data_IF_184292356552
#
_entry.id   IF_184292356552
#
_cell.length_a   1.000
_cell.length_b   1.000
_cell.length_c   1.000
_cell.angle_alpha   90.00
_cell.angle_beta   90.00
_cell.angle_gamma   90.00
#
_symmetry.space_group_name_H-M   'P 1'
#
loop_
_entity.id
_entity.type
_entity.pdbx_description
1 polymer ?
#
# COMPACT_ATOMS: atom_id res chain seq x y z
N UNK A 1 -5.87 33.61 -10.08
CA UNK A 1 -4.71 33.51 -9.12
C UNK A 1 -4.18 32.49 -8.64
N UNK A 2 -2.76 32.61 -8.81
CA UNK A 2 -2.36 31.29 -8.70
C UNK A 2 -1.76 31.28 -6.93
N UNK A 3 -2.46 30.23 -6.67
CA UNK A 3 -1.68 30.26 -4.92
C UNK A 3 0.18 29.93 -5.02
N UNK A 4 0.45 30.83 -4.46
CA UNK A 4 2.24 30.42 -4.51
C UNK A 4 2.40 29.82 -3.28
N UNK A 5 2.94 28.82 -3.39
CA UNK A 5 3.56 27.70 -2.39
C UNK A 5 5.13 28.46 -1.93
N UNK A 6 5.31 28.82 -0.67
CA UNK A 6 6.49 28.96 -0.41
C UNK A 6 7.67 28.17 -0.94
N UNK A 7 8.80 28.61 -1.86
CA UNK A 7 9.37 27.77 -2.62
C UNK A 7 10.73 27.29 -2.18
N UNK A 8 10.93 27.84 -0.53
CA UNK A 8 12.30 28.07 0.10
C UNK A 8 12.34 26.02 0.82
N UNK A 9 11.52 25.99 0.65
CA UNK A 9 11.91 24.48 1.58
C UNK A 9 11.01 22.79 1.20
N UNK A 10 10.92 22.98 0.07
CA UNK A 10 10.23 21.61 -0.59
C UNK A 10 11.22 21.33 -1.85
N UNK A 11 11.84 19.69 -1.37
CA UNK A 11 12.72 19.43 -2.13
C UNK A 11 11.57 17.96 -3.00
N UNK A 12 11.29 18.64 -4.59
CA UNK A 12 10.80 17.79 -4.96
C UNK A 12 11.50 16.50 -5.57
N UNK A 13 11.17 15.52 -5.14
CA UNK A 13 12.10 13.94 -5.76
C UNK A 13 11.05 13.20 -6.51
N UNK A 14 10.89 13.76 -7.62
CA UNK A 14 11.17 12.68 -8.58
C UNK A 14 9.80 12.06 -9.26
N UNK A 15 8.98 12.21 -10.67
CA UNK A 15 7.81 11.36 -10.53
C UNK A 15 8.56 9.98 -11.59
N UNK A 16 8.13 9.33 -10.93
CA UNK A 16 8.89 7.79 -11.09
C UNK A 16 7.68 6.81 -11.54
N UNK A 17 6.98 6.67 -11.49
CA UNK A 17 5.58 5.87 -11.23
C UNK A 17 5.31 5.31 -12.56
N UNK A 18 5.04 4.01 -12.81
CA UNK A 18 4.99 3.23 -14.21
C UNK A 18 3.25 3.78 -14.17
N UNK A 19 3.08 3.04 -15.79
CA UNK A 19 1.81 3.45 -15.95
C UNK A 19 0.48 2.33 -15.40
N UNK A 20 -0.14 2.72 -15.39
CA UNK A 20 -1.21 1.71 -14.72
C UNK A 20 -2.57 2.21 -14.78
N UNK A 21 -3.05 1.01 -16.17
CA UNK A 21 -4.19 0.97 -16.95
C UNK A 21 -4.98 2.23 -18.00
N UNK A 22 -3.41 2.88 -17.98
CA UNK A 22 -3.72 4.16 -19.17
C UNK A 22 -3.70 5.26 -18.21
N UNK A 23 -3.55 5.07 -16.36
CA UNK A 23 -3.38 6.31 -15.90
C UNK A 23 -1.69 6.98 -15.72
N UNK A 24 -1.34 7.37 -15.73
CA UNK A 24 0.19 8.29 -15.90
C UNK A 24 0.30 7.99 -13.89
N UNK A 25 0.26 6.99 -13.45
CA UNK A 25 1.10 7.37 -12.09
C UNK A 25 1.86 8.41 -11.43
N UNK A 26 1.36 9.11 -11.28
CA UNK A 26 2.41 10.84 -10.56
C UNK A 26 2.66 9.67 -9.27
N UNK A 27 3.54 9.63 -8.96
CA UNK A 27 3.62 9.80 -7.46
C UNK A 27 4.88 11.17 -7.24
N UNK A 28 4.29 12.01 -6.27
CA UNK A 28 4.58 13.05 -5.98
C UNK A 28 5.00 13.29 -4.79
N UNK A 29 6.75 12.89 -4.03
CA UNK A 29 6.98 13.00 -2.79
C UNK A 29 7.29 14.37 -2.76
N UNK A 30 6.67 14.99 -1.54
CA UNK A 30 7.24 16.31 -1.06
C UNK A 30 8.17 15.85 -0.13
N UNK A 31 9.17 16.58 0.40
CA UNK A 31 9.90 16.38 1.24
C UNK A 31 10.21 17.77 1.88
N UNK A 32 10.12 18.13 3.55
CA UNK A 32 10.07 19.12 3.90
C UNK A 32 11.93 18.69 3.92
N UNK A 33 12.66 19.82 4.32
CA UNK A 33 14.15 20.05 5.21
C UNK A 33 14.00 20.46 6.88
N UNK A 34 12.60 20.20 7.26
CA UNK A 34 12.63 20.60 8.61
C UNK A 34 10.79 19.66 8.97
N UNK A 35 10.90 19.20 10.28
CA UNK A 35 9.66 19.08 11.11
C UNK A 35 8.63 19.70 10.83
N UNK A 36 7.23 19.59 9.84
CA UNK A 36 5.92 20.17 9.85
C UNK A 36 4.77 18.96 10.34
N UNK A 37 4.07 20.28 11.07
CA UNK A 37 2.77 19.53 11.44
C UNK A 37 1.66 19.07 10.19
N UNK A 38 1.38 17.82 11.05
CA UNK A 38 0.38 16.75 9.86
C UNK A 38 -0.26 17.91 8.80
N UNK A 39 -1.20 18.99 9.31
CA UNK A 39 -2.35 19.61 8.95
C UNK A 39 -1.33 20.45 8.05
N UNK A 40 -0.28 20.58 8.20
CA UNK A 40 1.06 21.61 6.97
C UNK A 40 1.06 20.57 5.89
N UNK A 41 1.68 19.53 5.93
CA UNK A 41 1.77 18.72 5.17
C UNK A 41 0.37 18.23 4.12
N UNK A 42 -0.54 17.75 4.95
CA UNK A 42 -1.68 17.51 4.07
C UNK A 42 -2.43 18.95 3.40
N UNK A 43 -1.99 19.89 3.98
CA UNK A 43 -2.30 21.76 3.12
C UNK A 43 -1.65 21.92 2.16
N UNK A 44 -0.27 21.12 2.46
CA UNK A 44 0.45 21.24 0.72
C UNK A 44 0.44 20.75 -0.07
N UNK A 45 -0.39 19.41 0.19
CA UNK A 45 -0.91 18.21 -0.49
C UNK A 45 -1.77 18.63 -1.37
N UNK A 46 -2.90 19.38 -0.78
CA UNK A 46 -4.15 19.83 -1.23
C UNK A 46 -3.30 21.17 -2.31
N UNK A 47 -2.58 21.77 -1.83
CA UNK A 47 -2.57 23.05 -2.78
C UNK A 47 -2.12 22.38 -3.85
N UNK A 48 -0.99 21.16 -4.10
CA UNK A 48 -0.52 20.97 -4.74
C UNK A 48 -0.99 20.13 -5.93
N UNK A 49 -2.23 19.60 -5.69
CA UNK A 49 -3.31 19.25 -6.01
C UNK A 49 -4.13 20.38 -6.53
N UNK A 50 -4.69 20.71 -6.11
CA UNK A 50 -5.39 22.28 -6.73
C UNK A 50 -3.98 22.87 -7.97
N UNK A 51 -3.34 23.05 -7.75
CA UNK A 51 -2.24 23.88 -8.96
C UNK A 51 -2.45 23.16 -9.90
N UNK A 52 -2.07 21.59 -9.82
CA UNK A 52 -2.03 20.90 -11.10
C UNK A 52 -3.45 20.70 -11.52
N UNK A 53 -4.81 21.45 -11.16
CA UNK A 53 -6.05 20.80 -12.40
C UNK A 53 -6.70 19.44 -11.75
N UNK A 54 -6.38 18.99 -10.62
CA UNK A 54 -6.97 18.22 -10.18
C UNK A 54 -8.51 17.90 -10.07
N UNK A 55 -9.91 17.15 -10.41
CA UNK A 55 -11.12 18.02 -9.84
C UNK A 55 -11.66 17.22 -8.58
N UNK A 56 -10.99 15.98 -7.87
CA UNK A 56 -10.68 15.37 -6.58
C UNK A 56 -10.18 15.84 -6.12
N UNK A 57 -9.84 16.07 -5.23
CA UNK A 57 -8.55 16.19 -4.12
C UNK A 57 -8.94 15.47 -2.68
N UNK A 58 -8.25 14.35 -2.31
CA UNK A 58 -8.58 13.06 -1.00
C UNK A 58 -6.95 13.31 -0.08
N UNK A 59 -7.20 12.96 0.76
CA UNK A 59 -6.20 12.53 1.80
C UNK A 59 -6.44 11.12 2.66
N UNK A 60 -5.45 10.24 2.45
CA UNK A 60 -5.29 9.16 3.23
C UNK A 60 -4.21 9.00 4.13
N UNK A 61 -4.29 8.82 5.50
CA UNK A 61 -3.32 8.29 6.41
C UNK A 61 -2.60 7.04 6.06
N UNK A 62 -1.05 7.13 6.20
CA UNK A 62 -0.61 5.60 5.71
C UNK A 62 -0.66 4.57 6.54
N UNK A 63 -1.91 4.42 8.05
CA UNK A 63 -2.10 3.56 8.98
C UNK A 63 -3.48 2.97 8.69
N UNK A 64 -3.98 2.73 7.70
CA UNK A 64 -4.86 2.08 7.16
C UNK A 64 -5.33 1.02 6.11
N UNK A 65 -6.37 0.63 7.02
CA UNK A 65 -7.01 -0.93 5.41
C UNK A 65 -7.87 -0.23 5.17
N UNK A 66 -7.54 -0.65 4.01
CA UNK A 66 -8.45 -0.20 2.82
C UNK A 66 -9.36 -1.60 1.88
N UNK A 67 -10.42 -1.00 1.68
CA UNK A 67 -11.56 -1.84 0.52
C UNK A 67 -10.86 -1.75 -0.73
N UNK A 68 -10.81 -2.96 -1.69
CA UNK A 68 -10.69 -2.33 -3.09
C UNK A 68 -11.50 -1.43 -3.50
N UNK A 69 -12.27 -1.14 -3.76
CA UNK A 69 -13.25 -0.03 -4.11
C UNK A 69 -13.31 1.01 -3.05
N UNK A 70 -12.65 1.46 -2.45
CA UNK A 70 -12.44 2.79 -1.21
C UNK A 70 -12.83 3.69 -1.95
N UNK A 71 -11.98 4.03 -3.52
CA UNK A 71 -11.82 5.02 -3.70
C UNK A 71 -13.04 5.55 -4.95
N UNK A 72 -13.57 4.20 -5.67
CA UNK A 72 -14.60 4.44 -6.55
C UNK A 72 -15.44 5.21 -5.27
N UNK A 73 -16.40 4.29 -4.55
CA UNK A 73 -17.15 4.52 -3.57
C UNK A 73 -17.24 6.13 -3.15
N UNK A 74 -15.62 6.35 -2.55
CA UNK A 74 -15.76 7.80 -2.24
C UNK A 74 -16.28 8.79 -3.02
N UNK A 75 -15.84 8.73 -4.46
CA UNK A 75 -15.83 9.44 -5.51
C UNK A 75 -17.25 9.42 -6.02
N UNK A 76 -17.98 8.41 -5.60
CA UNK A 76 -19.42 8.14 -5.97
C UNK A 76 -19.91 8.99 -4.89
N UNK A 77 -19.64 8.84 -4.05
CA UNK A 77 -20.57 9.86 -2.97
C UNK A 77 -20.17 11.17 -3.01
N UNK A 78 -19.03 11.69 -3.21
CA UNK A 78 -18.69 13.29 -4.00
C UNK A 78 -19.47 13.87 -5.08
N UNK A 79 -19.43 12.84 -6.20
CA UNK A 79 -20.39 13.44 -7.22
C UNK A 79 -21.95 13.63 -7.16
N UNK A 80 -22.33 12.66 -5.87
CA UNK A 80 -23.54 12.66 -4.90
C UNK A 80 -24.11 13.91 -4.04
N UNK A 81 -22.76 13.94 -3.31
CA UNK A 81 -22.89 15.38 -2.31
C UNK A 81 -21.60 16.68 -2.57
N UNK A 82 -21.61 17.17 -4.10
CA UNK A 82 -20.51 18.03 -4.28
C UNK A 82 -19.85 19.08 -3.53
N UNK A 83 -21.23 19.46 -2.57
CA UNK A 83 -20.74 20.69 -1.77
C UNK A 83 -20.40 20.18 -0.26
N UNK A 84 -20.40 18.90 -0.19
CA UNK A 84 -19.64 18.36 1.20
C UNK A 84 -19.12 17.19 1.08
N UNK A 85 -18.19 17.22 2.17
CA UNK A 85 -17.00 16.22 3.02
C UNK A 85 -17.41 14.83 2.90
N UNK A 86 -16.51 13.87 1.93
CA UNK A 86 -16.60 12.40 2.03
C UNK A 86 -15.60 12.02 3.33
N UNK A 87 -16.21 10.94 3.64
CA UNK A 87 -15.20 10.52 4.37
C UNK A 87 -15.29 8.70 4.52
N UNK A 88 -14.09 8.30 3.82
CA UNK A 88 -14.40 6.55 3.56
C UNK A 88 -14.51 5.51 5.05
N UNK A 89 -14.14 6.90 5.94
CA UNK A 89 -13.87 6.22 7.34
C UNK A 89 -15.43 6.53 8.01
N UNK A 90 -16.01 5.34 8.16
CA UNK A 90 -17.20 5.39 9.22
C UNK A 90 -17.06 5.26 10.91
N UNK A 91 -16.42 6.61 11.59
CA UNK A 91 -16.44 6.40 13.26
C UNK A 91 -17.59 6.23 13.97
N UNK A 92 -17.21 4.91 14.59
CA UNK A 92 -18.41 4.89 15.53
C UNK A 92 -17.98 4.96 16.84
N UNK A 93 -17.03 5.40 17.25
CA UNK A 93 -16.77 5.32 18.67
C UNK A 93 -16.59 6.76 19.38
N UNK A 94 -16.72 7.67 18.33
CA UNK A 94 -16.91 9.11 18.76
C UNK A 94 -18.17 9.63 18.57
N UNK A 95 -19.10 9.29 19.65
CA UNK A 95 -20.32 9.68 20.16
C UNK A 95 -21.37 9.43 19.11
N UNK A 96 -22.13 8.51 18.68
CA UNK A 96 -23.10 8.18 18.59
C UNK A 96 -24.58 9.41 18.28
N UNK A 97 -23.79 10.18 18.73
CA UNK A 97 -23.79 11.71 18.72
C UNK A 97 -24.23 12.72 17.48
N UNK A 98 -23.05 12.06 16.54
CA UNK A 98 -22.21 12.54 15.38
C UNK A 98 -23.29 11.80 13.96
N UNK A 99 -24.16 11.42 14.23
CA UNK A 99 -24.94 10.74 13.28
C UNK A 99 -26.56 11.75 13.07
N UNK A 100 -26.32 12.51 12.17
CA UNK A 100 -27.40 13.61 11.89
C UNK A 100 -28.52 12.85 11.29
N UNK A 101 -28.23 12.19 10.03
CA UNK A 101 -29.16 11.00 9.49
C UNK A 101 -28.14 9.93 9.05
N UNK A 102 -29.25 8.94 9.02
CA UNK A 102 -28.99 7.50 8.34
C UNK A 102 -29.82 7.39 7.10
N UNK A 103 -29.38 7.08 6.39
CA UNK A 103 -29.42 6.60 4.51
C UNK A 103 -29.00 5.31 4.36
N UNK A 104 -30.06 4.94 3.51
CA UNK A 104 -29.29 3.07 3.19
C UNK A 104 -28.16 2.73 3.02
N UNK A 105 -27.18 3.79 2.65
CA UNK A 105 -25.49 3.07 2.02
C UNK A 105 -24.15 4.06 2.58
N UNK A 106 -25.09 5.30 3.17
CA UNK A 106 -24.39 5.71 4.01
C UNK A 106 -24.78 6.58 4.87
N UNK A 107 -24.05 7.65 5.85
CA UNK A 107 -24.41 8.34 7.12
C UNK A 107 -24.35 9.57 6.85
N UNK A 108 -25.01 11.09 6.83
CA UNK A 108 -24.91 12.65 6.99
C UNK A 108 -24.43 12.47 8.77
N UNK A 109 -23.18 12.90 8.80
CA UNK A 109 -22.31 13.21 10.01
C UNK A 109 -21.85 15.01 10.31
N UNK A 110 -21.79 15.30 11.41
CA UNK A 110 -21.36 16.58 11.40
C UNK A 110 -20.20 16.62 12.44
N UNK A 111 -19.63 15.58 12.18
CA UNK A 111 -18.17 15.05 12.70
C UNK A 111 -17.97 14.38 12.23
N UNK A 112 -16.15 13.79 12.43
CA UNK A 112 -15.65 13.14 11.77
C UNK A 112 -13.57 13.16 11.74
N UNK A 113 -13.04 12.30 11.44
CA UNK A 113 -11.58 12.03 11.60
C UNK A 113 -10.75 12.58 10.53
N UNK A 114 -9.57 13.08 10.89
CA UNK A 114 -9.26 13.16 9.91
C UNK A 114 -8.44 12.39 8.42
N UNK A 115 -8.41 11.08 9.22
CA UNK A 115 -8.08 10.02 8.81
C UNK A 115 -8.04 9.88 7.00
N UNK A 116 -9.04 10.47 6.36
CA UNK A 116 -9.68 10.68 5.29
C UNK A 116 -10.84 11.40 5.07
N UNK A 117 -10.61 12.35 4.35
CA UNK A 117 -11.12 13.77 3.74
C UNK A 117 -11.57 13.23 2.20
N UNK A 118 -12.63 13.36 1.12
CA UNK A 118 -12.10 13.40 -0.42
C UNK A 118 -13.51 14.60 -0.75
N UNK A 119 -13.20 15.26 -1.34
CA UNK A 119 -14.15 16.51 -2.17
C UNK A 119 -13.83 17.28 -3.31
N UNK A 120 -14.30 18.26 -3.82
CA UNK A 120 -14.40 18.64 -4.89
C UNK A 120 -12.82 19.73 -5.07
N UNK A 121 -13.01 20.09 -6.18
CA UNK A 121 -11.44 21.26 -5.91
C UNK A 121 -12.14 22.33 -5.37
N UNK A 122 -13.70 22.20 -6.45
CA UNK A 122 -14.46 23.77 -5.76
C UNK A 122 -14.79 23.70 -4.37
N UNK A 123 -15.09 22.68 -3.60
CA UNK A 123 -15.03 23.05 -2.30
C UNK A 123 -13.86 22.77 -1.35
N UNK A 124 -12.76 22.45 -1.73
CA UNK A 124 -11.63 23.00 -1.28
C UNK A 124 -11.41 24.44 -1.37
N UNK A 125 -11.30 25.08 -2.46
CA UNK A 125 -11.10 26.16 -2.85
C UNK A 125 -11.95 27.39 -2.02
N UNK A 126 -13.15 26.98 -1.42
CA UNK A 126 -14.15 27.85 -1.13
C UNK A 126 -14.83 27.60 0.27
N UNK A 127 -14.15 26.18 1.13
CA UNK A 127 -13.86 26.16 1.96
C UNK A 127 -13.38 24.98 3.07
N UNK A 128 -12.50 24.33 2.45
CA UNK A 128 -11.57 23.58 3.13
C UNK A 128 -10.35 24.39 3.47
N UNK A 129 -9.67 24.91 2.14
CA UNK A 129 -8.22 25.56 2.17
C UNK A 129 -8.71 27.15 3.03
N UNK A 130 -9.66 27.95 3.25
CA UNK A 130 -9.96 29.09 3.84
C UNK A 130 -9.98 28.38 5.87
N UNK A 131 -10.50 27.45 5.70
CA UNK A 131 -10.07 26.77 7.18
C UNK A 131 -8.47 26.28 7.63
N UNK A 132 -8.08 25.91 6.56
CA UNK A 132 -6.60 25.36 6.94
C UNK A 132 -5.84 26.45 6.93
N UNK A 133 -6.18 27.34 6.05
CA UNK A 133 -5.25 28.63 6.41
C UNK A 133 -5.16 29.41 7.71
N UNK A 134 -6.31 29.64 8.13
CA UNK A 134 -6.80 30.06 9.40
C UNK A 134 -6.12 29.24 10.83
N UNK A 135 -6.65 28.17 10.74
CA UNK A 135 -5.42 27.19 11.57
C UNK A 135 -3.85 27.06 11.45
N UNK A 136 -3.38 27.44 10.54
CA UNK A 136 -2.27 27.95 10.19
C UNK A 136 -2.03 29.25 10.63
N UNK A 137 -2.47 30.25 10.34
CA UNK A 137 -2.10 31.62 11.04
C UNK A 137 -2.20 31.27 12.93
N UNK A 138 -2.89 30.49 13.25
CA UNK A 138 -2.91 30.41 14.87
C UNK A 138 -1.86 29.12 15.41
N UNK A 139 -0.91 28.91 14.26
CA UNK A 139 -0.06 27.56 14.92
C UNK A 139 -0.50 26.58 15.35
N UNK A 140 -1.75 26.27 14.77
CA UNK A 140 -2.25 24.71 15.42
C UNK A 140 -2.97 23.75 14.55
N UNK A 141 -1.77 23.45 13.26
CA UNK A 141 -2.14 22.52 12.45
C UNK A 141 -2.06 21.31 12.65
N UNK A 142 -2.00 20.85 14.10
CA UNK A 142 -2.16 19.51 14.47
C UNK A 142 -3.21 18.97 14.81
N UNK A 143 -4.20 20.15 14.70
CA UNK A 143 -5.69 19.87 15.01
C UNK A 143 -6.95 20.14 13.94
N UNK A 144 -6.15 20.28 12.63
CA UNK A 144 -6.43 20.62 11.55
C UNK A 144 -7.93 20.02 10.94
N UNK A 145 -7.62 18.61 11.28
CA UNK A 145 -9.57 17.89 11.04
C UNK A 145 -10.77 18.28 12.14
N UNK A 146 -10.03 18.19 13.23
CA UNK A 146 -11.36 19.57 14.26
C UNK A 146 -11.71 20.40 13.56
N UNK A 147 -11.19 21.68 13.14
CA UNK A 147 -10.94 22.64 13.04
C UNK A 147 -12.26 22.72 11.88
N UNK A 148 -11.64 21.59 10.38
CA UNK A 148 -12.95 21.21 9.56
C UNK A 148 -14.55 21.04 10.01
N UNK A 149 -14.15 20.41 11.17
CA UNK A 149 -15.56 19.62 12.07
C UNK A 149 -16.10 20.94 12.76
N UNK A 150 -15.55 21.64 13.27
CA UNK A 150 -16.35 22.95 14.15
C UNK A 150 -16.94 23.51 12.87
N UNK A 151 -16.14 23.94 11.93
CA UNK A 151 -16.86 24.69 10.75
C UNK A 151 -18.13 23.94 9.63
N UNK A 152 -17.61 22.58 9.55
CA UNK A 152 -19.18 21.80 9.06
C UNK A 152 -20.08 21.99 9.92
N UNK A 153 -20.17 21.98 11.65
CA UNK A 153 -21.18 22.15 12.09
C UNK A 153 -21.69 23.47 12.39
N UNK A 154 -20.73 24.80 12.83
CA UNK A 154 -21.35 26.32 12.61
C UNK A 154 -21.40 26.63 10.85
N UNK A 155 -21.68 25.36 10.06
CA UNK A 155 -22.35 25.82 8.57
C UNK A 155 -23.33 25.10 8.53
N UNK A 156 -24.05 23.70 9.24
CA UNK A 156 -25.02 23.35 9.44
C UNK A 156 -24.74 22.67 7.51
N UNK A 157 -23.39 22.12 7.56
CA UNK A 157 -22.90 21.00 6.77
C UNK A 157 -22.73 19.40 7.25
N UNK A 158 -22.88 18.89 6.65
CA UNK A 158 -22.13 17.19 6.34
C UNK A 158 -21.28 16.69 6.02
N UNK A 159 -20.60 15.59 6.99
CA UNK A 159 -19.57 14.43 6.57
C UNK A 159 -20.24 13.75 6.19
N UNK A 160 -19.85 13.16 4.82
CA UNK A 160 -20.61 12.45 4.78
C UNK A 160 -19.47 10.29 4.54
N UNK A 161 -20.41 10.02 5.00
CA UNK A 161 -19.78 8.08 5.44
C UNK A 161 -20.09 7.32 4.42
N UNK A 162 -20.02 6.00 4.19
CA UNK A 162 -20.22 5.24 3.89
C UNK A 162 -21.05 4.08 4.76
N UNK A 163 -21.70 3.60 4.55
CA UNK A 163 -22.36 2.13 5.49
C UNK A 163 -22.26 0.57 5.00
N UNK A 164 -21.17 0.22 4.55
CA UNK A 164 -20.47 0.05 6.03
C UNK A 164 -19.05 0.94 5.35
N UNK A 165 -18.71 1.49 6.47
CA UNK A 165 -17.07 1.94 6.32
C UNK A 165 -16.34 1.05 5.16
N UNK A 166 -15.30 2.12 4.58
CA UNK A 166 -15.06 1.59 3.53
C UNK A 166 -12.99 1.61 3.95
N UNK A 167 -12.86 2.12 4.78
CA UNK A 167 -11.23 2.14 5.59
C UNK A 167 -11.34 1.71 6.95
N UNK A 168 -10.27 1.21 7.55
CA UNK A 168 -10.25 0.75 8.72
C UNK A 168 -8.84 1.42 8.80
N UNK A 169 -8.69 2.38 10.56
CA UNK A 169 -7.25 2.88 11.06
C UNK A 169 -6.44 1.56 11.90
N UNK A 170 -5.58 1.38 11.15
CA UNK A 170 -4.80 0.24 11.86
C UNK A 170 -3.41 0.94 12.84
N UNK A 171 -3.17 2.17 13.33
CA UNK A 171 -2.18 2.96 13.95
C UNK A 171 -2.78 3.35 15.49
N UNK A 172 -1.86 1.99 15.83
CA UNK A 172 -1.28 1.44 17.41
C UNK A 172 -1.09 2.40 18.07
N UNK A 173 -0.08 3.22 17.54
CA UNK A 173 1.11 4.25 17.68
C UNK A 173 1.75 5.29 16.33
N UNK A 174 1.04 6.81 17.40
CA UNK A 174 0.73 7.46 16.30
C UNK A 174 0.97 8.94 17.06
N UNK A 175 0.91 10.25 16.50
CA UNK A 175 1.28 11.60 17.03
C UNK A 175 -0.12 11.36 18.61
N UNK A 176 -1.27 10.70 18.44
CA UNK A 176 -1.89 10.88 19.21
C UNK A 176 -2.35 9.18 20.07
N UNK A 177 -2.27 8.30 19.47
CA UNK A 177 -2.20 6.83 19.63
C UNK A 177 -1.18 6.70 21.05
N UNK A 178 -1.62 6.71 21.95
CA UNK A 178 -1.12 6.35 23.06
C UNK A 178 -1.08 4.41 23.35
N UNK A 179 -1.03 3.61 22.29
CA UNK A 179 -0.64 2.04 22.59
C UNK A 179 -2.30 1.60 22.61
N UNK A 180 -3.07 2.56 22.34
CA UNK A 180 -4.41 1.80 21.96
C UNK A 180 -4.99 2.35 20.53
N UNK A 181 -6.04 1.65 20.21
CA UNK A 181 -6.39 1.73 19.17
C UNK A 181 -8.20 2.86 19.49
N UNK A 182 -7.31 3.84 19.21
CA UNK A 182 -8.73 5.07 19.29
C UNK A 182 -9.95 5.34 18.30
N UNK A 183 -9.46 4.99 17.42
CA UNK A 183 -10.35 5.35 16.19
C UNK A 183 -10.85 3.69 15.39
N UNK A 184 -12.05 3.18 15.61
CA UNK A 184 -12.68 2.06 15.28
C UNK A 184 -14.09 2.09 13.94
N UNK A 185 -13.87 1.91 12.91
CA UNK A 185 -15.26 1.25 12.27
C UNK A 185 -15.48 0.19 12.51
N UNK A 186 -16.56 -0.27 13.41
CA UNK A 186 -17.14 -0.85 13.86
C UNK A 186 -18.04 -1.94 13.31
N UNK A 187 -18.46 -0.70 11.75
CA UNK A 187 -19.02 -1.69 10.98
C UNK A 187 -18.06 -1.55 9.18
N UNK A 188 -16.60 -1.97 9.68
CA UNK A 188 -16.11 -2.39 8.73
C UNK A 188 -15.74 -4.16 9.26
N UNK A 189 -16.02 -4.57 8.06
CA UNK A 189 -15.90 -6.19 7.97
C UNK A 189 -15.13 -6.12 6.65
N UNK A 190 -14.35 -7.29 7.24
CA UNK A 190 -13.52 -7.74 6.10
C UNK A 190 -13.89 -9.37 5.79
N UNK A 191 -14.43 -8.76 4.29
CA UNK A 191 -14.57 -9.38 3.37
C UNK A 191 -13.44 -10.88 3.38
N UNK A 192 -13.66 -12.11 3.43
CA UNK A 192 -12.57 -12.91 3.06
C UNK A 192 -11.38 -12.47 1.72
N UNK A 193 -11.89 -12.01 0.75
CA UNK A 193 -10.98 -11.69 -0.34
C UNK A 193 -10.68 -10.21 -0.67
N UNK A 194 -10.45 -9.21 -0.09
CA UNK A 194 -10.36 -7.64 -0.55
C UNK A 194 -9.68 -6.83 0.28
N UNK A 195 -8.43 -7.19 0.82
CA UNK A 195 -7.60 -6.46 1.57
C UNK A 195 -6.38 -5.45 1.06
N UNK A 196 -6.27 -4.37 0.64
CA UNK A 196 -4.60 -3.71 0.57
C UNK A 196 -4.13 -2.87 1.73
N UNK A 197 -3.03 -3.39 2.24
CA UNK A 197 -2.74 -2.71 3.37
C UNK A 197 -1.53 -2.32 2.69
N UNK A 198 -1.98 -0.42 3.20
CA UNK A 198 -0.58 0.73 2.35
C UNK A 198 0.37 0.53 3.30
N UNK A 199 1.13 -0.08 3.30
CA UNK A 199 2.43 -0.16 3.96
C UNK A 199 3.84 -0.30 3.19
N UNK A 200 4.43 0.96 3.17
CA UNK A 200 5.30 1.00 1.93
C UNK A 200 5.12 0.77 0.72
N UNK A 201 4.33 1.51 0.18
CA UNK A 201 4.03 2.19 -1.34
C UNK A 201 4.81 2.97 -1.67
N UNK A 202 5.50 3.51 -2.43
CA UNK A 202 5.62 4.88 -2.94
C UNK A 202 4.82 5.10 -4.10
N UNK A 203 4.07 4.46 -4.39
CA UNK A 203 3.28 4.22 -6.05
C UNK A 203 1.82 4.14 -6.09
N UNK A 204 0.91 5.10 -4.60
CA UNK A 204 -0.37 5.14 -4.76
C UNK A 204 -0.51 7.20 -4.40
N UNK A 205 -0.52 7.39 -6.02
CA UNK A 205 -1.74 8.58 -6.62
C UNK A 205 -2.34 8.33 -7.50
N UNK A 206 -3.71 8.11 -7.17
CA UNK A 206 -4.68 7.45 -7.87
C UNK A 206 -5.26 8.76 -8.22
N UNK A 207 -5.23 9.37 -9.33
CA UNK A 207 -6.03 10.56 -9.66
C UNK A 207 -6.67 10.69 -11.33
N UNK A 208 -7.82 10.45 -11.52
CA UNK A 208 -8.54 9.97 -12.98
C UNK A 208 -8.84 11.42 -13.61
N UNK A 209 -8.32 11.04 -14.89
CA UNK A 209 -8.52 12.05 -16.28
C UNK A 209 -9.50 11.25 -16.83
N UNK A 210 -10.70 11.95 -17.14
CA UNK A 210 -11.96 11.68 -18.01
C UNK A 210 -11.20 10.79 -19.34
N UNK A 211 -12.30 9.29 -19.49
CA UNK A 211 -12.93 9.25 -20.35
C UNK A 211 -13.87 7.76 -20.12
N UNK A 212 -14.91 7.45 -20.99
CA UNK A 212 -16.16 7.00 -21.65
C UNK A 212 -16.02 5.35 -20.93
N UNK A 213 -16.99 4.76 -20.24
CA UNK A 213 -17.94 3.47 -20.61
C UNK A 213 -16.79 2.20 -20.93
N UNK A 214 -16.84 0.97 -20.51
CA UNK A 214 -17.19 -0.20 -20.82
C UNK A 214 -17.00 -1.17 -19.35
N UNK A 215 -18.14 -2.48 -19.82
CA UNK A 215 -18.33 -3.38 -18.81
C UNK A 215 -18.24 -4.51 -18.30
N UNK A 216 -17.95 -5.06 -17.54
CA UNK A 216 -18.22 -6.31 -17.10
C UNK A 216 -17.27 -7.62 -17.57
N UNK A 217 -17.47 -8.63 -16.26
CA UNK A 217 -17.08 -9.78 -16.10
C UNK A 217 -15.23 -10.75 -15.25
N UNK A 218 -15.46 -11.01 -13.83
CA UNK A 218 -15.31 -12.51 -14.05
C UNK A 218 -15.67 -12.85 -12.30
N UNK A 219 -16.25 -14.17 -12.71
CA UNK A 219 -16.45 -14.84 -11.51
C UNK A 219 -15.84 -16.39 -11.01
N UNK A 220 -15.28 -16.82 -9.75
CA UNK A 220 -15.10 -18.29 -9.31
C UNK A 220 -13.77 -18.68 -9.35
N UNK A 221 -13.37 -19.05 -8.07
CA UNK A 221 -12.58 -20.25 -7.77
C UNK A 221 -12.72 -20.59 -6.30
N UNK A 222 -13.27 -21.45 -5.84
CA UNK A 222 -13.74 -22.25 -4.35
C UNK A 222 -12.39 -22.46 -3.83
N UNK A 223 -12.53 -21.46 -2.62
CA UNK A 223 -11.71 -21.99 -1.29
C UNK A 223 -12.28 -22.26 0.08
N UNK A 224 -11.44 -23.45 0.72
CA UNK A 224 -12.37 -23.93 1.64
C UNK A 224 -12.43 -22.98 2.69
N UNK A 225 -13.52 -22.94 3.35
CA UNK A 225 -14.64 -22.10 3.91
C UNK A 225 -14.03 -22.70 5.64
N UNK A 226 -13.39 -21.44 5.81
CA UNK A 226 -13.65 -21.45 7.75
C UNK A 226 -14.47 -21.31 8.51
N UNK A 227 -15.29 -22.22 9.48
CA UNK A 227 -16.73 -22.10 10.07
C UNK A 227 -16.51 -21.19 10.96
N UNK A 228 -17.93 -19.73 10.90
CA UNK A 228 -18.36 -18.49 11.72
C UNK A 228 -17.75 -19.68 13.21
N UNK A 229 -17.88 -20.32 13.08
CA UNK A 229 -18.21 -20.45 14.88
C UNK A 229 -16.53 -20.80 15.92
N UNK A 230 -15.64 -20.38 14.62
CA UNK A 230 -14.32 -20.16 15.06
C UNK A 230 -14.10 -18.79 15.13
N UNK A 231 -15.11 -17.99 14.68
CA UNK A 231 -14.75 -16.03 14.58
C UNK A 231 -15.25 -15.95 15.75
N UNK A 232 -16.58 -16.23 16.84
CA UNK A 232 -17.70 -15.84 17.38
C UNK A 232 -17.32 -16.26 18.97
N UNK A 233 -16.63 -17.26 19.41
CA UNK A 233 -15.90 -17.69 20.67
C UNK A 233 -15.37 -16.59 21.52
N UNK A 234 -15.23 -15.62 20.87
CA UNK A 234 -14.15 -14.64 21.61
C UNK A 234 -14.63 -12.95 21.75
N UNK A 235 -16.43 -12.58 21.50
CA UNK A 235 -16.94 -11.84 21.61
C UNK A 235 -18.19 -12.12 22.25
N UNK A 236 -18.29 -12.91 23.42
CA UNK A 236 -19.34 -13.07 24.36
C UNK A 236 -18.96 -12.70 25.45
N UNK A 237 -19.78 -12.10 26.18
CA UNK A 237 -20.33 -11.03 26.90
C UNK A 237 -20.03 -11.69 28.32
N UNK A 238 -19.42 -10.81 28.79
CA UNK A 238 -19.72 -10.91 30.60
C UNK A 238 -19.64 -9.55 31.14
N UNK A 239 -20.07 -8.64 31.57
CA UNK A 239 -20.23 -7.31 32.91
C UNK A 239 -20.03 -8.46 33.98
N UNK A 240 -18.77 -8.13 34.89
CA UNK A 240 -18.93 -9.08 36.32
C UNK A 240 -17.85 -10.31 36.43
N UNK A 241 -16.39 -10.09 36.05
CA UNK A 241 -15.88 -10.80 36.33
C UNK A 241 -14.39 -9.98 36.89
N UNK A 242 -13.88 -10.19 37.79
CA UNK A 242 -12.62 -9.85 38.56
C UNK A 242 -12.23 -11.00 38.48
N UNK A 243 -10.61 -10.85 37.58
CA UNK A 243 -9.66 -12.00 37.17
C UNK A 243 -9.00 -11.85 38.65
N UNK A 244 -8.57 -13.30 38.81
CA UNK A 244 -7.59 -13.38 40.29
C UNK A 244 -5.89 -12.45 39.76
N UNK A 245 -5.48 -11.97 40.62
CA UNK A 245 -3.90 -11.71 40.28
C UNK A 245 -3.10 -12.79 40.07
N UNK A 246 -2.09 -12.46 38.83
CA UNK A 246 -1.33 -13.01 38.33
C UNK A 246 -2.03 -14.19 36.86
N UNK A 247 -2.35 -13.17 35.53
CA UNK A 247 -2.27 -13.76 34.89
C UNK A 247 -1.72 -12.92 33.65
N UNK A 248 -0.31 -12.53 33.06
CA UNK A 248 0.37 -11.82 32.30
C UNK A 248 -0.45 -11.97 30.56
N UNK A 249 -0.86 -11.19 30.53
CA UNK A 249 -1.80 -11.37 29.30
C UNK A 249 -0.66 -10.28 28.00
N UNK A 250 0.31 -11.44 27.40
CA UNK A 250 0.85 -10.47 26.16
C UNK A 250 -0.42 -10.04 25.03
N UNK A 251 -0.30 -8.67 23.95
CA UNK A 251 -0.74 -8.48 23.13
C UNK A 251 -0.65 -9.10 22.56
N UNK A 252 -2.11 -9.68 21.51
CA UNK A 252 -1.50 -10.12 20.29
C UNK A 252 -2.21 -9.02 19.31
N UNK A 253 -1.35 -8.55 18.62
CA UNK A 253 -1.63 -7.91 17.06
C UNK A 253 -1.96 -9.15 15.89
N UNK A 254 -3.14 -9.21 15.74
CA UNK A 254 -3.39 -10.20 14.24
C UNK A 254 -2.87 -9.52 13.26
N UNK A 255 -1.58 -9.41 12.83
CA UNK A 255 -1.06 -9.39 12.03
C UNK A 255 -1.75 -10.83 10.59
N UNK A 256 -2.46 -10.18 9.64
CA UNK A 256 -2.71 -11.36 8.91
C UNK A 256 -1.55 -11.58 8.11
N UNK A 257 -1.15 -12.94 8.40
CA UNK A 257 -0.07 -13.37 7.36
C UNK A 257 -0.02 -12.93 6.18
N UNK A 258 1.18 -12.79 5.58
CA UNK A 258 0.98 -12.33 4.26
C UNK A 258 1.45 -14.28 3.72
N UNK A 259 0.40 -14.92 3.14
CA UNK A 259 0.61 -16.29 2.47
C UNK A 259 0.78 -16.18 0.56
N UNK A 260 0.64 -15.13 0.53
CA UNK A 260 0.94 -15.06 -1.70
C UNK A 260 2.48 -15.54 -1.45
N UNK A 261 2.93 -16.46 -2.35
CA UNK A 261 4.15 -17.10 -2.56
C UNK A 261 4.69 -15.92 -3.60
N UNK A 262 5.95 -15.78 -3.75
CA UNK A 262 6.89 -14.84 -4.32
C UNK A 262 6.52 -15.45 -5.94
N UNK A 263 6.38 -14.73 -6.93
CA UNK A 263 6.38 -15.18 -8.62
C UNK A 263 7.43 -14.46 -9.31
N UNK A 264 7.82 -14.94 -10.62
CA UNK A 264 8.59 -14.38 -11.38
C UNK A 264 7.66 -12.68 -12.13
N UNK A 265 8.34 -12.32 -11.85
CA UNK A 265 7.51 -10.77 -12.46
C UNK A 265 8.09 -10.41 -14.17
N UNK A 266 7.96 -10.89 -14.87
CA UNK A 266 7.82 -11.12 -16.48
C UNK A 266 9.15 -11.47 -16.95
N UNK A 267 9.79 -11.44 -17.86
CA UNK A 267 10.83 -12.01 -18.54
C UNK A 267 12.61 -11.87 -17.27
N UNK A 268 13.11 -12.68 -17.56
CA UNK A 268 15.07 -12.28 -17.24
C UNK A 268 15.53 -11.56 -18.42
N UNK A 269 16.23 -10.69 -17.68
CA UNK A 269 17.02 -9.40 -18.79
C UNK A 269 18.41 -9.86 -18.39
N UNK A 270 19.07 -9.46 -19.63
CA UNK A 270 18.74 -9.19 -20.69
C UNK A 270 17.59 -10.10 -21.00
N UNK A 271 16.70 -9.97 -22.41
CA UNK A 271 15.99 -10.45 -23.54
C UNK A 271 16.70 -10.90 -24.49
N UNK A 272 18.20 -11.99 -23.99
CA UNK A 272 18.81 -12.92 -25.01
C UNK A 272 19.10 -14.60 -24.51
N UNK A 273 19.43 -15.40 -25.34
CA UNK A 273 19.87 -16.49 -24.80
C UNK A 273 21.02 -17.16 -25.29
N UNK A 274 21.86 -16.05 -25.10
CA UNK A 274 23.36 -16.45 -25.57
C UNK A 274 24.34 -15.82 -24.23
N UNK A 275 25.22 -16.39 -23.92
CA UNK A 275 26.05 -15.98 -22.40
C UNK A 275 27.76 -14.92 -23.65
N UNK A 276 27.17 -13.24 -22.51
CA UNK A 276 28.22 -12.79 -22.56
C UNK A 276 28.79 -12.48 -21.26
N UNK A 277 30.32 -12.67 -21.21
CA UNK A 277 31.06 -12.57 -19.79
C UNK A 277 31.19 -11.31 -19.21
N UNK A 278 30.61 -10.94 -18.07
CA UNK A 278 30.66 -9.58 -17.24
C UNK A 278 29.39 -8.88 -17.21
N UNK A 279 28.34 -9.44 -17.85
CA UNK A 279 26.52 -8.91 -17.96
C UNK A 279 26.38 -9.69 -17.17
N UNK A 280 25.11 -8.62 -16.67
CA UNK A 280 24.27 -9.28 -14.99
C UNK A 280 23.26 -9.93 -15.86
N UNK A 281 22.69 -11.25 -15.28
CA UNK A 281 21.59 -11.82 -15.50
C UNK A 281 20.78 -11.52 -14.14
N UNK A 282 19.14 -10.78 -14.70
CA UNK A 282 18.27 -10.09 -13.31
C UNK A 282 17.42 -10.96 -13.68
N UNK A 283 16.31 -11.63 -12.63
CA UNK A 283 15.18 -11.59 -12.42
C UNK A 283 14.92 -11.05 -11.32
N UNK A 284 13.71 -11.02 -11.66
CA UNK A 284 12.84 -9.85 -10.62
C UNK A 284 11.41 -10.62 -10.66
N UNK A 285 10.98 -10.28 -9.44
CA UNK A 285 9.74 -11.03 -8.24
C UNK A 285 8.55 -9.93 -8.12
N UNK A 286 7.08 -10.27 -7.80
CA UNK A 286 6.16 -9.52 -7.30
C UNK A 286 6.47 -8.80 -6.39
N UNK A 287 7.38 -9.51 -4.77
CA UNK A 287 7.61 -9.02 -4.00
C UNK A 287 8.98 -9.15 -3.60
N UNK A 288 9.11 -8.48 -2.21
CA UNK A 288 10.55 -8.24 -1.83
C UNK A 288 11.39 -9.80 -1.42
N UNK A 289 12.25 -10.01 -1.49
CA UNK A 289 12.90 -11.59 -1.25
C UNK A 289 13.72 -11.72 0.24
N UNK A 290 13.80 -12.59 0.50
CA UNK A 290 14.82 -12.97 1.80
C UNK A 290 15.78 -13.13 1.13
N UNK A 291 16.84 -12.28 1.20
CA UNK A 291 18.46 -11.91 0.71
C UNK A 291 19.67 -11.88 1.89
N UNK A 292 18.94 -12.52 2.75
CA UNK A 292 19.97 -12.68 4.23
C UNK A 292 21.17 -13.54 3.16
N UNK A 293 22.26 -13.51 3.38
CA UNK A 293 23.53 -14.60 3.55
C UNK A 293 23.78 -15.17 4.58
N UNK A 294 23.92 -17.30 4.42
CA UNK A 294 23.89 -17.66 2.90
C UNK A 294 22.62 -17.77 2.48
N UNK A 295 22.60 -17.11 1.05
CA UNK A 295 21.08 -17.41 0.40
C UNK A 295 20.54 -18.89 0.51
N UNK A 296 18.94 -18.77 0.66
CA UNK A 296 18.22 -19.96 0.98
C UNK A 296 18.18 -20.52 -0.75
N UNK A 297 18.30 -20.10 -1.62
CA UNK A 297 17.92 -20.50 -2.79
C UNK A 297 19.04 -21.11 -3.68
N UNK A 298 19.17 -22.46 -4.46
CA UNK A 298 19.80 -22.82 -5.56
C UNK A 298 19.69 -21.62 -6.70
N UNK A 299 21.21 -22.04 -7.35
CA UNK A 299 20.94 -21.39 -8.64
C UNK A 299 22.40 -22.42 -9.34
N UNK A 300 21.65 -22.43 -10.84
CA UNK A 300 22.64 -23.03 -11.80
C UNK A 300 22.64 -22.72 -13.15
N UNK A 301 23.72 -22.82 -13.69
CA UNK A 301 23.95 -22.07 -15.15
C UNK A 301 24.31 -23.03 -15.99
N UNK A 302 23.77 -23.67 -16.80
CA UNK A 302 24.44 -24.98 -18.03
C UNK A 302 24.42 -24.00 -18.96
N UNK A 303 25.78 -24.39 -19.90
CA UNK A 303 26.36 -23.29 -20.95
C UNK A 303 26.49 -25.09 -21.97
N UNK A 304 25.16 -24.29 -23.02
CA UNK A 304 24.71 -25.78 -24.02
C UNK A 304 25.75 -26.19 -24.90
N UNK A 305 25.57 -27.48 -25.35
CA UNK A 305 27.07 -27.99 -26.01
C UNK A 305 28.68 -27.77 -25.33
N UNK A 306 28.50 -27.23 -24.15
CA UNK A 306 29.79 -27.72 -23.43
C UNK A 306 29.84 -28.27 -22.48
N UNK A 307 30.55 -28.42 -21.16
CA UNK A 307 30.51 -29.54 -20.34
C UNK A 307 30.45 -28.65 -18.79
N UNK A 308 30.44 -27.32 -19.16
CA UNK A 308 30.44 -26.01 -18.10
C UNK A 308 28.73 -26.20 -17.60
N UNK A 309 28.70 -26.24 -16.33
CA UNK A 309 28.14 -26.00 -15.34
C UNK A 309 28.15 -25.54 -13.61
N UNK A 310 27.64 -23.94 -13.98
CA UNK A 310 27.83 -23.16 -12.89
C UNK A 310 26.81 -23.42 -11.60
N UNK A 311 27.45 -23.51 -10.62
CA UNK A 311 26.45 -23.29 -9.35
C UNK A 311 26.71 -22.02 -8.64
N UNK A 312 25.95 -22.11 -7.61
CA UNK A 312 26.26 -20.39 -6.68
C UNK A 312 27.25 -20.00 -6.32
N UNK A 313 28.41 -20.96 -6.20
CA UNK A 313 30.26 -20.78 -5.74
C UNK A 313 30.52 -20.10 -6.97
N UNK A 314 30.35 -20.63 -7.98
CA UNK A 314 31.48 -20.15 -9.18
C UNK A 314 30.65 -18.53 -9.90
N UNK A 315 29.24 -18.21 -9.01
CA UNK A 315 28.53 -16.95 -9.78
C UNK A 315 29.19 -15.59 -8.91
N UNK A 316 29.01 -14.37 -9.26
CA UNK A 316 28.91 -13.53 -8.56
C UNK A 316 27.01 -13.04 -8.34
N UNK A 317 26.45 -13.47 -7.27
CA UNK A 317 25.16 -13.61 -7.12
C UNK A 317 25.10 -12.48 -6.19
N UNK A 318 23.87 -11.59 -6.70
CA UNK A 318 23.47 -10.32 -5.85
C UNK A 318 21.83 -10.07 -5.57
N UNK A 319 21.65 -10.77 -4.28
CA UNK A 319 20.18 -10.48 -3.91
C UNK A 319 20.09 -9.00 -3.59
N UNK A 320 18.80 -8.65 -4.05
CA UNK A 320 18.18 -7.32 -3.46
C UNK A 320 16.83 -7.17 -3.53
N UNK A 321 15.96 -6.35 -2.27
CA UNK A 321 14.73 -6.45 -2.57
C UNK A 321 13.84 -7.62 -2.96
N UNK A 322 13.63 -7.24 -4.73
CA UNK A 322 12.54 -8.11 -5.28
C UNK A 322 13.32 -8.16 -6.31
N UNK A 323 14.93 -8.47 -6.06
CA UNK A 323 15.70 -8.98 -7.62
C UNK A 323 16.41 -9.95 -7.15
N UNK A 324 17.05 -10.83 -8.42
CA UNK A 324 18.19 -11.68 -7.93
C UNK A 324 19.15 -11.30 -9.14
N UNK A 325 20.34 -10.85 -9.33
CA UNK A 325 20.93 -10.84 -10.34
C UNK A 325 22.57 -11.53 -10.26
N UNK A 326 22.70 -12.17 -11.24
CA UNK A 326 24.05 -12.77 -11.10
C UNK A 326 24.77 -12.94 -12.68
N UNK A 327 26.22 -13.02 -12.59
CA UNK A 327 27.24 -13.09 -12.86
C UNK A 327 28.02 -14.23 -13.54
N UNK A 328 28.32 -14.56 -14.37
CA UNK A 328 29.54 -15.82 -14.51
C UNK A 328 30.94 -15.21 -14.49
N UNK A 329 31.68 -15.85 -13.47
CA UNK A 329 32.93 -15.21 -13.33
C UNK A 329 34.22 -15.95 -14.13
N UNK A 330 34.55 -14.85 -14.51
CA UNK A 330 35.76 -15.64 -15.35
C UNK A 330 37.03 -16.06 -14.72
N UNK A 331 37.20 -15.62 -13.53
CA UNK A 331 38.21 -16.10 -12.59
C UNK A 331 38.05 -17.56 -12.10
N UNK A 332 36.58 -18.46 -12.83
CA UNK A 332 36.88 -19.71 -12.15
C UNK A 332 37.10 -21.24 -13.18
N UNK A 333 38.23 -20.10 -14.18
CA UNK A 333 39.06 -21.21 -15.23
C UNK A 333 38.24 -21.80 -16.14
N UNK A 334 37.33 -20.95 -16.44
CA UNK A 334 36.68 -20.91 -17.70
C UNK A 334 37.50 -20.71 -18.70
N UNK A 335 37.11 -21.50 -20.31
CA UNK A 335 37.85 -21.09 -21.27
C UNK A 335 37.36 -20.40 -21.93
N UNK A 336 37.05 -19.31 -22.25
CA UNK A 336 36.28 -18.24 -22.73
C UNK A 336 35.64 -18.11 -23.93
N UNK A 337 36.50 -19.02 -25.53
CA UNK A 337 36.25 -19.15 -26.30
C UNK A 337 34.89 -20.41 -26.68
N UNK A 338 35.16 -21.34 -25.76
CA UNK A 338 34.24 -22.05 -25.63
C UNK A 338 32.79 -21.86 -24.21
N UNK A 339 32.98 -20.55 -24.13
CA UNK A 339 31.89 -19.90 -23.50
C UNK A 339 30.87 -18.97 -24.05
N UNK A 340 31.63 -18.00 -24.84
CA UNK A 340 31.46 -16.35 -25.18
C UNK A 340 30.38 -17.31 -26.20
N UNK A 341 29.42 -16.38 -26.62
CA UNK A 341 27.92 -16.28 -27.76
C UNK A 341 27.72 -17.70 -27.52
N UNK A 342 27.65 -18.71 -26.82
CA UNK A 342 26.88 -20.44 -26.55
C UNK A 342 25.37 -19.81 -25.85
N UNK A 343 24.40 -20.80 -26.10
CA UNK A 343 23.06 -20.92 -25.51
C UNK A 343 23.54 -21.17 -24.14
N UNK A 344 22.79 -20.69 -23.13
CA UNK A 344 22.58 -21.10 -21.84
C UNK A 344 21.55 -21.73 -21.14
N UNK A 345 21.33 -22.16 -19.97
CA UNK A 345 20.04 -22.79 -19.72
C UNK A 345 20.26 -22.02 -18.09
N UNK A 346 18.88 -21.63 -17.41
CA UNK A 346 19.34 -20.99 -15.81
C UNK A 346 18.29 -22.04 -15.04
N UNK A 347 18.43 -22.30 -13.77
CA UNK A 347 17.33 -22.96 -12.56
C UNK A 347 17.73 -21.93 -11.13
N UNK A 348 16.78 -21.22 -10.33
CA UNK A 348 16.74 -20.69 -9.64
C UNK A 348 15.75 -21.45 -9.05
N UNK A 349 15.89 -21.27 -7.27
CA UNK A 349 14.87 -22.18 -6.42
C UNK A 349 15.39 -23.08 -5.79
N UNK A 350 15.12 -24.82 -5.74
CA UNK A 350 15.68 -25.50 -5.89
C UNK A 350 16.02 -26.80 -6.58
N UNK A 351 17.33 -26.80 -6.83
CA UNK A 351 18.40 -27.39 -7.89
C UNK A 351 18.76 -28.57 -6.69
N UNK A 352 17.87 -29.73 -7.36
CA UNK A 352 18.33 -31.40 -7.28
C UNK A 352 17.07 -31.50 -6.28
N UNK A 353 17.34 -33.34 -6.41
CA UNK A 353 16.06 -34.06 -5.45
C UNK A 353 15.95 -34.10 -4.06
N UNK A 354 17.52 -33.75 -3.50
CA UNK A 354 17.75 -33.27 -2.22
C UNK A 354 17.83 -32.17 -1.44
N UNK A 355 17.73 -30.87 -2.31
CA UNK A 355 17.76 -29.99 -2.25
C UNK A 355 16.93 -29.39 -1.44
N UNK A 356 17.41 -28.92 0.09
CA UNK A 356 16.30 -27.72 1.32
C UNK A 356 15.93 -26.38 0.52
N UNK A 357 16.82 -26.22 -0.52
CA UNK A 357 16.70 -24.33 -0.76
C UNK A 357 15.73 -24.32 -1.48
N UNK A 358 15.28 -23.32 -1.06
CA UNK A 358 13.72 -22.38 -1.78
C UNK A 358 14.25 -21.06 -2.01
N UNK A 359 13.33 -19.93 -3.00
CA UNK A 359 13.45 -19.02 -2.98
C UNK A 359 11.88 -18.39 -2.13
N UNK A 360 12.49 -17.50 -1.37
CA UNK A 360 11.45 -17.33 0.25
C UNK A 360 11.42 -15.23 0.00
N UNK A 361 9.89 -14.94 0.30
CA UNK A 361 9.84 -13.63 0.28
C UNK A 361 9.93 -13.20 1.59
N UNK A 362 9.73 -12.05 2.03
CA UNK A 362 10.32 -11.44 3.70
C UNK A 362 9.51 -11.86 4.77
N UNK A 363 8.39 -12.56 4.09
CA UNK A 363 7.45 -13.32 5.40
C UNK A 363 7.38 -14.64 5.36
N UNK A 364 8.48 -15.48 4.69
CA UNK A 364 8.54 -16.64 4.09
C UNK A 364 7.48 -17.38 3.39
N UNK A 365 6.67 -17.28 2.57
CA UNK A 365 6.46 -17.94 1.76
C UNK A 365 7.31 -18.59 0.32
N UNK A 366 7.21 -19.21 0.46
CA UNK A 366 8.46 -20.18 -0.44
C UNK A 366 7.88 -20.15 -1.87
N UNK A 367 8.46 -20.13 -2.78
CA UNK A 367 7.45 -20.17 -4.43
C UNK A 367 7.60 -21.34 -4.99
N UNK A 368 6.28 -21.59 -5.72
CA UNK A 368 5.77 -22.84 -5.92
C UNK A 368 6.59 -23.63 -6.91
N UNK A 369 7.09 -22.93 -7.99
CA UNK A 369 8.08 -23.83 -8.69
C UNK A 369 9.29 -23.22 -8.90
N UNK A 370 10.42 -24.09 -9.26
CA UNK A 370 11.78 -23.13 -9.80
C UNK A 370 11.42 -22.04 -10.86
N UNK A 371 12.38 -20.79 -10.83
CA UNK A 371 12.42 -20.32 -11.79
C UNK A 371 13.12 -20.75 -13.44
N UNK A 372 12.52 -20.89 -14.34
CA UNK A 372 14.06 -21.88 -15.39
C UNK A 372 13.81 -20.65 -16.92
N UNK A 373 14.85 -20.47 -16.98
CA UNK A 373 15.12 -19.73 -18.67
C UNK A 373 16.30 -19.98 -19.34
N UNK A 374 16.07 -19.98 -20.49
CA UNK A 374 17.24 -19.82 -21.94
C UNK A 374 17.35 -18.73 -22.49
#
# INVERSE_FOLDING_TARGET
MSLQSHTEDLVLVQDTGPEFQGFKNVVHTIKHTSHKSIGKSVMEGYDWLYNNDYDIICNLDSDVLVKENWLTESIRLVEQYPTEIVSAFNEVNHLKHCVVKELDNHYLKNCGGGIHYCFTRELYKTFVRPILAKIEVNGDLNYWDAGIVERVQAKGKYIISPKPSLIQHIGVKGFTSKGALWQIASDYVLSDEEITLIIDIPELSVLIPKQKTVSQQLKNADLPTIKKSDLFAAIGNNRNYTPPPDIDIPGLSHLIPDRTPPKQYNHSLPLRDTVLLGEELVVVFTEPLRCEKPFTFDLQVIIEGTNYRFDREELQVVCEGRKVGFQIDPTVGIDVEQVMGKTFTVEIGKVGVDSLSNIFDANGNAIENNVKFS
#
